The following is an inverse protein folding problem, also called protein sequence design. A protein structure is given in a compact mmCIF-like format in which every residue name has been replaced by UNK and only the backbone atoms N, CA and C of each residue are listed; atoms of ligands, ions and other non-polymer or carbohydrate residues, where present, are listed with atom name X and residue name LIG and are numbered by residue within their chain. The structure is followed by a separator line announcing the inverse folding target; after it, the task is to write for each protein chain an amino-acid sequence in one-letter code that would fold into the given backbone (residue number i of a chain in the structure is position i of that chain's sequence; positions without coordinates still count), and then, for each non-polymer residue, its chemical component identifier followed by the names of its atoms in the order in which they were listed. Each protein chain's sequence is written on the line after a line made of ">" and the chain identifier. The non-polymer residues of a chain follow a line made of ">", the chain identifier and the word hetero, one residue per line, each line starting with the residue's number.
data_IF_732715123470
#
_entry.id   IF_732715123470
#
_cell.length_a   1.000
_cell.length_b   1.000
_cell.length_c   1.000
_cell.angle_alpha   90.00
_cell.angle_beta   90.00
_cell.angle_gamma   90.00
#
_symmetry.space_group_name_H-M   'P 1'
#
loop_
_entity.id
_entity.type
_entity.pdbx_description
1 polymer ?
#
# COMPACT_ATOMS: atom_id res chain seq x y z
N UNK A 1 15.24 59.97 -38.21
CA UNK A 1 14.09 59.17 -38.06
C UNK A 1 14.12 57.87 -38.40
N UNK A 2 13.83 57.00 -37.79
CA UNK A 2 13.30 55.48 -37.97
C UNK A 2 13.55 54.67 -38.96
N UNK A 3 14.19 53.57 -39.05
CA UNK A 3 13.94 52.45 -39.43
C UNK A 3 15.19 51.37 -39.60
N UNK A 4 15.39 50.70 -39.01
CA UNK A 4 14.55 49.26 -38.95
C UNK A 4 15.30 47.61 -39.27
N UNK A 5 15.99 47.51 -38.95
CA UNK A 5 16.73 45.98 -39.32
C UNK A 5 16.10 44.91 -38.31
N UNK A 6 15.40 43.85 -39.32
CA UNK A 6 14.61 42.71 -38.40
C UNK A 6 15.92 41.97 -38.76
N UNK A 7 15.92 41.08 -37.55
CA UNK A 7 16.90 39.63 -37.95
C UNK A 7 16.14 38.98 -37.08
N UNK A 8 15.08 38.04 -37.41
CA UNK A 8 14.66 36.81 -36.27
C UNK A 8 15.52 35.99 -36.20
N UNK A 9 15.94 35.58 -34.97
CA UNK A 9 16.80 34.69 -34.96
C UNK A 9 16.20 33.93 -33.79
N UNK A 10 15.76 32.53 -34.98
CA UNK A 10 14.59 31.48 -34.73
C UNK A 10 15.75 30.60 -33.28
N UNK A 11 15.26 30.96 -32.04
CA UNK A 11 15.51 30.39 -30.82
C UNK A 11 15.00 28.54 -31.29
N UNK A 12 15.82 27.82 -31.31
CA UNK A 12 15.09 26.20 -31.03
C UNK A 12 14.58 26.01 -29.39
N UNK A 13 13.67 25.55 -29.40
CA UNK A 13 13.18 25.40 -28.34
C UNK A 13 13.60 24.27 -27.44
N UNK A 14 14.59 24.73 -26.20
CA UNK A 14 15.08 24.42 -25.34
C UNK A 14 14.08 23.49 -24.72
N UNK A 15 14.80 21.87 -24.36
CA UNK A 15 13.98 20.62 -24.03
C UNK A 15 13.66 21.07 -22.99
N UNK A 16 12.87 20.89 -22.32
CA UNK A 16 12.40 20.80 -21.03
C UNK A 16 12.77 20.30 -19.90
N UNK A 17 13.24 20.87 -19.09
CA UNK A 17 14.02 20.24 -17.65
C UNK A 17 13.20 19.84 -17.14
N UNK A 18 13.57 17.71 -16.93
CA UNK A 18 12.42 17.13 -16.73
C UNK A 18 12.50 17.38 -15.04
N UNK A 19 12.79 18.35 -14.36
CA UNK A 19 12.01 18.54 -13.05
C UNK A 19 11.04 19.76 -13.28
N UNK A 20 11.05 20.59 -14.02
CA UNK A 20 9.87 21.45 -14.47
C UNK A 20 8.24 20.77 -15.00
N UNK A 21 8.62 19.78 -15.53
CA UNK A 21 7.58 19.12 -15.93
C UNK A 21 7.23 18.15 -14.16
N UNK A 22 7.98 17.51 -13.90
CA UNK A 22 7.73 17.10 -12.82
C UNK A 22 7.08 18.35 -11.46
N UNK A 23 7.56 19.84 -11.43
CA UNK A 23 7.11 20.67 -10.86
C UNK A 23 5.91 21.00 -11.45
N UNK A 24 5.16 20.99 -12.29
CA UNK A 24 4.03 20.96 -12.88
C UNK A 24 3.07 19.98 -12.74
N UNK A 25 4.14 18.72 -13.02
CA UNK A 25 2.70 17.44 -12.18
C UNK A 25 2.92 17.32 -10.74
N UNK A 26 3.01 18.04 -9.84
CA UNK A 26 2.28 18.12 -8.69
C UNK A 26 1.39 19.77 -7.84
N UNK A 27 1.31 20.45 -9.07
CA UNK A 27 0.48 21.08 -8.49
C UNK A 27 -1.15 20.49 -8.91
N UNK A 28 -1.62 20.27 -7.85
CA UNK A 28 -3.06 19.27 -7.25
C UNK A 28 -3.91 20.71 -7.68
N UNK A 29 -4.71 20.88 -9.04
CA UNK A 29 -5.63 21.59 -9.09
C UNK A 29 -7.18 21.99 -7.90
N UNK A 30 -6.67 23.06 -7.46
CA UNK A 30 -7.86 23.03 -5.89
C UNK A 30 -9.42 23.01 -6.25
N UNK A 31 -9.94 22.05 -7.40
CA UNK A 31 -11.24 21.94 -7.96
C UNK A 31 -11.14 20.43 -8.68
N UNK A 32 -12.12 19.81 -8.42
CA UNK A 32 -12.09 18.24 -9.06
C UNK A 32 -12.65 18.29 -10.95
N UNK A 33 -12.90 19.70 -10.85
CA UNK A 33 -13.60 19.42 -13.16
C UNK A 33 -11.65 19.71 -13.53
N UNK A 34 -10.91 20.33 -12.82
CA UNK A 34 -9.50 20.37 -13.70
C UNK A 34 -9.16 19.66 -13.64
N UNK A 35 -9.05 18.12 -12.89
CA UNK A 35 -8.25 16.85 -12.51
C UNK A 35 -8.10 16.23 -14.00
N UNK A 36 -9.70 16.14 -14.84
CA UNK A 36 -9.33 15.42 -16.39
C UNK A 36 -8.29 16.20 -17.28
N UNK A 37 -8.75 17.36 -17.56
CA UNK A 37 -7.77 18.00 -18.59
C UNK A 37 -5.70 18.19 -17.95
N UNK A 38 -6.13 17.95 -17.00
CA UNK A 38 -4.80 17.66 -15.94
C UNK A 38 -4.21 16.07 -16.44
N UNK A 39 -4.81 15.27 -16.01
CA UNK A 39 -4.45 13.70 -16.25
C UNK A 39 -4.25 13.51 -17.95
N UNK A 40 -4.83 14.51 -18.77
CA UNK A 40 -4.38 13.73 -20.21
C UNK A 40 -3.21 14.34 -20.40
N UNK A 41 -2.81 15.21 -19.85
CA UNK A 41 -1.46 15.99 -20.35
C UNK A 41 0.13 15.15 -19.66
N UNK A 42 -0.48 14.80 -18.42
CA UNK A 42 0.05 14.14 -17.97
C UNK A 42 0.91 12.82 -18.61
N UNK A 43 -0.48 11.80 -19.03
CA UNK A 43 -0.32 10.71 -19.36
C UNK A 43 0.37 10.94 -21.19
N UNK A 44 0.33 12.13 -21.90
CA UNK A 44 0.54 12.24 -23.19
C UNK A 44 2.23 12.83 -22.92
N UNK A 45 2.76 13.45 -21.69
CA UNK A 45 4.28 13.06 -21.61
C UNK A 45 5.03 11.85 -21.37
N UNK A 46 4.28 11.03 -20.95
CA UNK A 46 4.74 10.08 -20.50
C UNK A 46 4.72 8.86 -21.41
N UNK A 47 3.98 9.06 -22.87
CA UNK A 47 4.12 8.52 -24.07
C UNK A 47 5.09 9.26 -24.85
N UNK A 48 5.57 9.89 -25.04
CA UNK A 48 6.82 10.51 -25.67
C UNK A 48 7.72 9.72 -25.64
N UNK A 49 8.78 9.21 -24.95
CA UNK A 49 10.07 8.95 -24.76
C UNK A 49 10.18 7.33 -24.93
N UNK A 50 10.52 7.62 -26.10
CA UNK A 50 11.11 6.04 -27.39
C UNK A 50 12.44 6.47 -28.13
N UNK A 51 13.17 6.82 -27.48
CA UNK A 51 14.29 7.22 -28.23
C UNK A 51 15.80 6.32 -27.67
N UNK A 52 16.34 5.86 -28.72
CA UNK A 52 17.55 4.87 -29.06
C UNK A 52 18.92 5.41 -27.98
N UNK A 53 19.69 4.98 -26.94
CA UNK A 53 20.73 5.42 -26.42
C UNK A 53 21.87 4.61 -27.09
N UNK A 54 22.66 5.49 -27.53
CA UNK A 54 24.04 4.96 -27.73
C UNK A 54 24.74 5.58 -27.10
N UNK A 55 25.98 4.58 -26.31
CA UNK A 55 27.05 4.94 -26.05
C UNK A 55 28.56 5.52 -26.47
N UNK A 56 29.02 6.13 -25.85
CA UNK A 56 30.36 6.27 -24.67
C UNK A 56 31.07 7.19 -24.28
N UNK A 57 31.62 7.23 -22.74
CA UNK A 57 32.18 7.30 -22.03
C UNK A 57 32.93 8.91 -20.94
N UNK A 58 32.95 9.06 -19.56
CA UNK A 58 33.35 9.40 -18.81
C UNK A 58 33.55 10.40 -18.07
N UNK A 59 33.87 10.15 -16.89
CA UNK A 59 34.57 11.32 -15.82
C UNK A 59 33.54 11.04 -14.90
N UNK A 60 34.02 10.22 -13.11
CA UNK A 60 34.73 10.44 -12.00
C UNK A 60 33.48 10.81 -11.14
N UNK A 61 33.30 11.04 -9.31
CA UNK A 61 32.13 10.46 -8.77
C UNK A 61 32.00 11.69 -7.93
N UNK A 62 30.45 11.68 -7.96
CA UNK A 62 29.50 12.47 -6.96
C UNK A 62 28.68 10.97 -6.50
N UNK A 63 28.24 10.64 -4.94
CA UNK A 63 26.91 10.74 -4.43
C UNK A 63 25.86 9.77 -4.51
N UNK A 64 26.51 8.28 -5.06
CA UNK A 64 25.71 7.33 -5.13
C UNK A 64 24.84 6.70 -4.51
N UNK A 65 24.57 7.18 -3.25
CA UNK A 65 23.93 6.54 -1.95
C UNK A 65 22.27 6.96 -2.25
N UNK A 66 21.51 7.44 -2.86
CA UNK A 66 20.23 7.95 -2.73
C UNK A 66 19.70 7.41 -3.59
N UNK A 67 20.50 6.74 -5.21
CA UNK A 67 20.08 7.03 -6.59
C UNK A 67 19.25 5.29 -6.91
N UNK A 68 18.83 4.56 -5.64
CA UNK A 68 18.51 3.34 -6.23
C UNK A 68 16.76 3.35 -5.57
N UNK A 69 15.83 4.09 -6.45
CA UNK A 69 14.86 3.63 -6.08
C UNK A 69 14.21 2.33 -5.51
N UNK A 70 13.88 1.74 -4.67
CA UNK A 70 13.73 0.09 -4.22
C UNK A 70 13.25 -0.40 -5.82
N UNK A 71 13.77 -1.17 -6.62
CA UNK A 71 12.64 -1.67 -7.54
C UNK A 71 11.87 -2.79 -7.06
N UNK A 72 10.57 -2.20 -7.08
CA UNK A 72 9.49 -2.49 -7.10
C UNK A 72 9.37 -4.22 -7.91
N UNK A 73 9.72 -5.16 -6.69
CA UNK A 73 9.83 -6.50 -6.95
C UNK A 73 8.91 -7.01 -5.83
N UNK A 74 7.91 -7.31 -5.97
CA UNK A 74 6.61 -8.17 -5.53
C UNK A 74 5.36 -7.69 -5.65
N UNK A 75 4.45 -7.89 -6.71
CA UNK A 75 2.76 -7.82 -6.93
C UNK A 75 2.33 -8.35 -5.74
N UNK A 76 2.57 -8.29 -4.66
CA UNK A 76 1.95 -8.74 -3.34
C UNK A 76 2.30 -7.83 -2.81
N UNK A 77 1.50 -7.22 -1.63
CA UNK A 77 0.02 -6.76 -1.78
C UNK A 77 -0.41 -5.36 -1.67
N UNK A 78 -0.64 -4.81 -2.95
CA UNK A 78 -0.86 -3.29 -2.70
C UNK A 78 -2.68 -2.98 -1.87
N UNK A 79 -3.17 -3.58 -1.90
CA UNK A 79 -4.84 -3.17 -1.14
C UNK A 79 -4.62 -2.84 0.09
N UNK A 80 -3.30 -3.53 1.09
CA UNK A 80 -3.51 -3.58 2.24
C UNK A 80 -2.41 -2.31 2.42
N UNK A 81 -1.52 -1.49 1.71
CA UNK A 81 -0.44 -0.89 1.92
C UNK A 81 -1.16 0.45 2.71
N UNK A 82 -2.41 1.11 2.42
CA UNK A 82 -2.79 2.22 2.93
C UNK A 82 -2.99 2.05 4.86
N UNK A 83 -4.07 0.46 4.81
CA UNK A 83 -4.38 0.28 6.10
C UNK A 83 -3.00 0.53 7.18
N UNK A 84 -1.76 -0.67 6.48
CA UNK A 84 -0.84 -1.13 7.01
C UNK A 84 0.11 0.26 6.86
N UNK A 85 -0.15 1.26 6.78
CA UNK A 85 0.91 2.62 6.55
C UNK A 85 0.42 3.64 7.91
N UNK A 86 -1.01 3.24 7.88
CA UNK A 86 -1.56 3.92 8.89
C UNK A 86 -1.33 3.38 10.54
N UNK A 87 -1.61 1.86 10.48
CA UNK A 87 -1.05 1.07 12.00
C UNK A 87 0.57 1.96 12.16
N UNK A 88 1.60 1.24 11.22
CA UNK A 88 2.77 1.83 11.35
C UNK A 88 3.05 3.08 11.79
N UNK A 89 2.25 4.44 11.04
CA UNK A 89 2.33 5.96 11.38
C UNK A 89 1.80 5.88 13.28
N UNK A 90 0.71 5.49 13.70
CA UNK A 90 -0.13 5.06 14.87
C UNK A 90 1.26 4.38 15.52
N UNK A 91 1.89 3.47 15.63
CA UNK A 91 3.21 2.79 16.12
C UNK A 91 4.28 3.38 16.60
N UNK A 92 4.78 4.69 15.52
CA UNK A 92 5.54 5.36 15.52
C UNK A 92 5.02 6.50 16.48
N UNK A 93 4.10 6.93 16.31
CA UNK A 93 3.09 7.88 17.01
C UNK A 93 3.27 7.62 18.79
N UNK A 94 3.35 6.23 18.74
CA UNK A 94 3.53 5.36 20.27
C UNK A 94 5.20 5.20 20.41
N UNK A 95 5.82 5.20 19.64
CA UNK A 95 7.34 5.19 20.30
C UNK A 95 7.59 7.15 20.36
N UNK A 96 7.46 7.82 19.98
CA UNK A 96 7.09 9.41 20.75
C UNK A 96 6.76 9.16 21.73
N UNK A 97 5.46 8.84 21.93
CA UNK A 97 5.10 9.24 23.04
C UNK A 97 5.69 8.51 24.49
N UNK A 98 6.23 7.35 24.15
CA UNK A 98 6.70 6.50 25.03
C UNK A 98 7.96 6.83 25.15
N UNK A 99 9.07 7.30 24.51
CA UNK A 99 10.54 8.61 24.57
C UNK A 99 10.25 9.72 24.95
N UNK A 100 8.99 10.55 25.02
CA UNK A 100 9.07 12.05 25.55
C UNK A 100 8.48 12.07 26.56
N UNK A 101 7.14 10.58 26.82
CA UNK A 101 6.52 10.84 28.41
C UNK A 101 5.24 11.23 27.95
N UNK A 102 5.10 11.99 26.84
CA UNK A 102 3.67 12.85 26.74
C UNK A 102 3.36 12.85 24.91
N UNK A 103 2.33 13.07 25.00
CA UNK A 103 1.68 13.61 23.28
C UNK A 103 1.92 14.81 22.88
N UNK A 104 2.35 15.82 23.61
CA UNK A 104 2.14 17.28 23.54
C UNK A 104 3.84 17.89 23.69
N UNK A 105 5.03 16.63 23.74
CA UNK A 105 5.90 17.12 24.09
C UNK A 105 7.21 16.83 22.82
N UNK A 106 8.21 17.60 23.00
CA UNK A 106 9.50 17.99 22.36
C UNK A 106 10.06 16.55 22.72
N UNK A 107 10.43 16.13 21.53
CA UNK A 107 11.36 14.97 20.90
C UNK A 107 13.00 15.87 20.72
N UNK A 108 14.09 15.46 22.04
CA UNK A 108 15.09 16.32 21.59
C UNK A 108 16.03 15.29 21.26
N UNK A 109 17.06 15.75 20.44
CA UNK A 109 18.00 15.03 19.79
C UNK A 109 18.74 13.66 20.35
N UNK A 110 18.97 13.45 21.98
CA UNK A 110 19.50 12.55 21.87
C UNK A 110 18.69 11.44 22.39
N UNK A 111 17.73 11.68 22.32
CA UNK A 111 16.04 10.93 22.52
C UNK A 111 16.01 10.10 21.25
N UNK A 112 15.62 10.99 20.13
CA UNK A 112 16.14 10.74 19.08
C UNK A 112 17.05 9.41 18.25
N UNK A 113 18.60 9.92 18.87
CA UNK A 113 19.94 9.61 19.08
C UNK A 113 19.95 8.04 19.21
N UNK A 114 18.43 8.04 20.34
CA UNK A 114 18.22 6.37 21.15
C UNK A 114 17.55 5.77 20.28
N UNK A 115 16.39 6.32 19.83
CA UNK A 115 15.75 5.63 18.50
C UNK A 115 16.18 5.03 17.16
N UNK A 116 16.88 6.19 17.01
CA UNK A 116 17.79 5.68 15.51
C UNK A 116 19.05 4.19 15.65
N UNK A 117 19.89 4.39 17.26
CA UNK A 117 20.56 3.19 17.59
C UNK A 117 19.80 2.31 17.47
N UNK A 118 18.12 2.02 17.90
CA UNK A 118 17.77 1.25 17.77
C UNK A 118 17.05 0.34 16.77
N UNK A 119 17.13 1.05 15.70
CA UNK A 119 17.22 0.84 14.17
C UNK A 119 15.32 0.98 14.28
N UNK A 120 14.85 2.22 15.14
CA UNK A 120 13.11 2.48 15.01
C UNK A 120 13.04 3.58 13.88
N UNK A 121 13.69 4.48 13.64
CA UNK A 121 13.28 5.03 12.81
C UNK A 121 13.25 4.81 11.00
N UNK A 122 12.10 4.94 10.23
CA UNK A 122 11.75 4.66 9.05
C UNK A 122 13.38 4.47 8.14
N UNK A 123 13.28 4.03 7.21
CA UNK A 123 14.45 4.07 5.97
C UNK A 123 15.99 3.44 6.84
N UNK A 124 15.96 3.10 8.25
CA UNK A 124 17.45 3.47 9.11
C UNK A 124 18.30 4.13 8.69
N UNK A 125 17.82 5.42 8.83
CA UNK A 125 18.58 7.13 8.74
C UNK A 125 18.97 7.19 10.06
N UNK A 126 20.20 8.38 10.11
CA UNK A 126 20.85 8.29 11.09
C UNK A 126 19.87 9.87 12.02
N UNK A 127 19.74 9.68 13.32
CA UNK A 127 19.07 10.77 13.90
C UNK A 127 19.46 12.14 13.45
N UNK A 128 20.84 12.61 13.11
CA UNK A 128 21.11 13.80 12.55
C UNK A 128 20.43 14.08 11.63
N UNK A 129 20.21 12.93 10.25
CA UNK A 129 19.61 12.96 9.23
C UNK A 129 17.57 13.33 9.30
N UNK A 130 17.68 12.32 10.18
CA UNK A 130 15.83 12.98 10.52
C UNK A 130 16.04 14.12 11.08
N UNK A 131 16.62 14.72 11.55
CA UNK A 131 16.19 15.42 12.94
C UNK A 131 16.52 16.93 11.53
N UNK A 132 17.51 16.72 10.60
CA UNK A 132 17.47 18.31 9.67
C UNK A 132 16.22 17.75 8.85
N UNK A 133 15.65 16.40 7.86
CA UNK A 133 14.38 16.68 7.49
C UNK A 133 13.30 17.36 7.70
N UNK A 134 13.23 16.98 9.29
CA UNK A 134 12.28 17.32 10.05
C UNK A 134 11.86 18.41 10.80
N UNK A 135 12.46 18.97 11.72
CA UNK A 135 12.87 19.66 12.10
C UNK A 135 12.40 21.36 11.11
N UNK A 136 11.32 21.72 11.51
CA UNK A 136 11.04 22.70 10.31
C UNK A 136 11.26 24.29 10.77
N UNK A 137 10.98 24.35 12.05
CA UNK A 137 11.28 25.68 12.72
C UNK A 137 12.45 26.19 13.24
N UNK A 138 13.41 24.75 13.14
CA UNK A 138 14.90 24.77 13.82
C UNK A 138 15.28 24.87 14.87
N UNK A 139 14.25 24.20 15.82
CA UNK A 139 15.10 24.49 17.31
C UNK A 139 15.26 23.06 17.76
N UNK A 140 15.75 22.62 17.18
CA UNK A 140 16.67 21.06 16.96
C UNK A 140 15.86 20.19 18.09
N UNK A 141 14.63 20.34 17.94
CA UNK A 141 14.03 19.41 19.03
C UNK A 141 12.46 18.68 17.67
N UNK A 142 11.37 17.98 17.99
CA UNK A 142 10.96 17.41 17.18
C UNK A 142 9.19 17.61 17.90
N UNK A 143 8.39 18.26 17.40
CA UNK A 143 7.29 18.00 18.02
C UNK A 143 6.55 16.63 17.02
N UNK A 144 5.50 15.70 17.23
CA UNK A 144 4.84 14.57 17.13
C UNK A 144 4.66 14.84 15.06
N UNK A 145 4.18 16.52 15.24
CA UNK A 145 3.82 16.65 13.57
C UNK A 145 4.89 16.48 12.91
N UNK A 146 6.25 16.56 13.60
CA UNK A 146 7.43 17.11 13.00
C UNK A 146 8.20 15.36 12.63
N UNK A 147 8.09 14.57 13.95
CA UNK A 147 8.43 13.35 13.86
C UNK A 147 7.94 12.12 12.97
N UNK A 148 6.71 12.06 12.61
CA UNK A 148 5.53 11.43 11.63
C UNK A 148 5.85 11.66 10.72
N UNK A 149 6.88 10.89 9.70
CA UNK A 149 6.52 10.85 8.37
C UNK A 149 5.54 10.72 7.79
N UNK A 150 5.34 11.37 6.26
CA UNK A 150 3.98 11.19 5.70
C UNK A 150 3.86 10.19 4.81
N UNK A 151 2.83 9.74 4.15
CA UNK A 151 2.44 8.52 3.80
C UNK A 151 3.30 7.78 2.62
N UNK A 152 3.58 9.18 2.17
CA UNK A 152 4.26 9.28 0.64
C UNK A 152 5.90 8.93 0.95
N UNK A 153 6.03 9.68 2.18
CA UNK A 153 7.91 9.43 2.65
C UNK A 153 7.63 7.71 3.06
N UNK A 154 6.79 7.21 4.02
CA UNK A 154 6.62 5.60 4.21
C UNK A 154 7.30 5.22 2.96
N UNK A 155 6.18 5.09 2.24
CA UNK A 155 6.38 4.29 0.61
C UNK A 155 7.58 4.68 -0.04
N UNK A 156 8.65 5.60 0.35
CA UNK A 156 9.51 5.83 -0.75
C UNK A 156 10.66 5.72 0.63
N UNK A 157 10.59 5.16 1.69
CA UNK A 157 11.64 4.91 2.62
C UNK A 157 11.28 3.48 2.91
N UNK A 158 10.25 2.94 3.23
CA UNK A 158 10.19 1.66 3.86
C UNK A 158 9.86 0.22 2.48
N UNK A 159 10.04 -0.62 3.00
CA UNK A 159 9.50 -1.87 1.90
C UNK A 159 8.02 -2.21 2.13
N UNK A 160 6.87 -1.60 1.14
CA UNK A 160 5.70 -1.55 1.81
C UNK A 160 5.21 -2.99 1.65
N UNK A 161 6.09 -4.07 0.82
CA UNK A 161 5.45 -5.26 0.88
C UNK A 161 5.85 -5.85 2.33
N UNK A 162 7.47 -5.48 3.11
CA UNK A 162 7.90 -6.31 4.22
C UNK A 162 6.48 -5.39 5.35
N UNK A 163 6.37 -4.23 5.12
CA UNK A 163 5.07 -3.15 6.53
C UNK A 163 3.70 -4.29 6.01
N UNK A 164 3.50 -4.58 4.75
CA UNK A 164 2.39 -4.95 4.98
C UNK A 164 1.99 -6.44 5.02
N UNK A 165 2.70 -7.41 5.18
CA UNK A 165 3.28 -8.40 5.74
C UNK A 165 3.33 -8.41 7.09
N UNK A 166 4.02 -7.65 7.63
CA UNK A 166 4.11 -7.22 9.03
C UNK A 166 2.52 -6.69 10.32
N UNK A 167 2.02 -5.74 9.15
CA UNK A 167 0.86 -5.54 9.80
C UNK A 167 -0.55 -6.92 9.57
N UNK A 168 -0.52 -7.56 8.68
CA UNK A 168 -1.24 -8.96 8.23
C UNK A 168 -0.78 -9.96 9.11
N UNK A 169 0.24 -10.30 9.81
CA UNK A 169 0.86 -11.36 9.94
C UNK A 169 0.69 -10.98 11.76
N UNK A 170 0.61 -9.54 12.01
CA UNK A 170 0.93 -9.08 13.74
C UNK A 170 1.78 -9.28 13.76
N UNK A 171 3.16 -9.43 13.22
CA UNK A 171 4.44 -9.74 13.26
C UNK A 171 4.98 -8.24 13.43
N UNK A 172 6.46 -7.91 14.12
CA UNK A 172 7.10 -6.81 14.25
C UNK A 172 7.44 -5.95 13.28
N UNK A 173 6.81 -5.00 12.79
CA UNK A 173 7.47 -3.66 10.96
C UNK A 173 8.93 -3.67 11.03
N UNK A 174 9.39 -4.06 10.40
CA UNK A 174 11.33 -3.71 9.67
C UNK A 174 11.95 -2.65 10.89
N UNK A 175 11.71 -1.79 11.40
CA UNK A 175 11.81 -0.99 12.67
C UNK A 175 11.57 -1.16 13.92
N UNK A 176 10.74 -2.63 13.84
CA UNK A 176 10.49 -3.10 15.28
C UNK A 176 9.56 -2.99 16.32
N UNK A 177 8.61 -1.92 15.54
CA UNK A 177 7.45 -1.41 16.50
C UNK A 177 6.12 -2.87 15.58
N UNK A 178 5.74 -2.84 17.07
CA UNK A 178 4.48 -4.35 17.11
C UNK A 178 3.41 -3.35 16.31
N UNK A 179 2.55 -4.19 15.26
CA UNK A 179 1.23 -3.67 14.75
C UNK A 179 0.44 -3.80 15.97
N UNK A 180 -0.25 -2.37 16.08
CA UNK A 180 -1.15 -1.80 16.97
C UNK A 180 -2.35 -2.61 16.87
N UNK A 181 -2.68 -2.70 15.61
CA UNK A 181 -4.15 -3.35 15.14
C UNK A 181 -3.16 -4.75 14.23
N UNK A 182 -3.41 -6.45 14.38
CA UNK A 182 -2.75 -7.06 13.85
C UNK A 182 -4.22 -6.55 12.60
N UNK A 183 -3.96 -7.15 11.00
CA UNK A 183 -4.82 -7.50 10.44
C UNK A 183 -5.89 -8.90 10.90
N UNK A 184 -5.31 -9.14 12.07
CA UNK A 184 -6.59 -9.93 12.95
C UNK A 184 -7.56 -9.44 13.72
N UNK A 185 -7.31 -7.75 14.36
CA UNK A 185 -8.19 -7.60 14.57
C UNK A 185 -9.14 -6.85 13.43
N UNK A 186 -8.91 -6.79 12.31
CA UNK A 186 -10.08 -6.83 11.45
C UNK A 186 -10.68 -7.77 11.07
N UNK A 187 -10.56 -9.22 12.43
CA UNK A 187 -11.44 -10.30 12.24
C UNK A 187 -11.45 -11.41 12.55
N UNK A 188 -9.96 -11.68 13.19
CA UNK A 188 -9.14 -12.86 13.24
C UNK A 188 -8.58 -12.84 14.55
N UNK A 189 -9.56 -12.83 15.86
CA UNK A 189 -9.16 -12.79 17.02
C UNK A 189 -10.34 -13.54 17.80
N UNK A 190 -10.53 -15.13 17.20
CA UNK A 190 -10.70 -16.36 18.37
C UNK A 190 -11.81 -15.92 18.92
N UNK A 191 -12.53 -15.57 19.08
CA UNK A 191 -14.37 -15.30 19.47
C UNK A 191 -15.51 -14.47 18.79
N UNK A 192 -15.67 -15.50 17.81
CA UNK A 192 -16.89 -15.42 16.83
C UNK A 192 -15.42 -15.27 15.57
N UNK A 193 -15.13 -15.65 14.64
CA UNK A 193 -14.46 -15.66 13.41
C UNK A 193 -15.93 -15.41 12.50
N UNK A 194 -16.21 -14.33 11.99
CA UNK A 194 -17.26 -14.26 11.09
C UNK A 194 -17.15 -15.18 10.10
N UNK A 195 -18.37 -16.31 9.84
CA UNK A 195 -18.48 -16.78 8.67
C UNK A 195 -18.52 -16.23 7.40
N UNK A 196 -19.60 -15.63 7.66
CA UNK A 196 -20.09 -15.17 6.57
C UNK A 196 -19.78 -13.38 6.11
N UNK A 197 -19.36 -12.81 4.93
CA UNK A 197 -19.29 -11.42 4.69
C UNK A 197 -20.58 -10.67 4.52
N UNK A 198 -21.01 -9.42 4.63
CA UNK A 198 -22.41 -9.01 4.77
C UNK A 198 -22.09 -8.47 3.06
N UNK A 199 -23.33 -8.57 2.66
CA UNK A 199 -23.60 -7.94 1.11
C UNK A 199 -23.18 -6.73 0.73
N UNK A 200 -22.84 -5.88 1.74
CA UNK A 200 -22.35 -4.97 1.77
C UNK A 200 -21.16 -4.60 1.44
N UNK A 201 -20.57 -5.40 1.93
CA UNK A 201 -18.65 -5.39 1.95
C UNK A 201 -18.09 -6.26 0.75
N UNK A 202 -19.11 -7.00 0.34
CA UNK A 202 -18.96 -7.59 -0.78
C UNK A 202 -19.65 -6.76 -2.50
N UNK A 203 -20.56 -6.02 -2.14
CA UNK A 203 -20.42 -5.19 -3.25
C UNK A 203 -19.44 -3.79 -3.34
N UNK A 204 -18.78 -3.57 -1.97
CA UNK A 204 -18.11 -2.59 -1.62
C UNK A 204 -16.57 -2.61 -2.67
N UNK A 205 -16.59 -4.36 -2.20
CA UNK A 205 -15.28 -5.18 -2.76
C UNK A 205 -14.98 -4.71 -4.40
N UNK A 206 -16.75 -5.42 -4.59
CA UNK A 206 -17.03 -5.25 -6.13
C UNK A 206 -16.70 -4.30 -6.94
N UNK A 207 -17.19 -3.02 -6.66
CA UNK A 207 -16.78 -1.62 -6.62
C UNK A 207 -15.74 -1.09 -6.81
N UNK A 208 -14.91 -1.79 -5.71
CA UNK A 208 -13.54 -1.04 -5.60
C UNK A 208 -12.26 -1.97 -6.65
N UNK A 209 -13.12 -3.15 -6.80
CA UNK A 209 -12.25 -3.90 -8.44
C UNK A 209 -12.67 -3.14 -9.86
N UNK A 210 -14.43 -2.82 -9.89
CA UNK A 210 -14.18 -2.37 -11.13
C UNK A 210 -14.01 -1.16 -10.94
N UNK A 211 -13.78 -0.33 -10.27
CA UNK A 211 -12.81 1.20 -10.25
C UNK A 211 -11.38 0.95 -10.34
N UNK A 212 -10.83 0.30 -10.00
CA UNK A 212 -9.21 -0.52 -10.29
C UNK A 212 -8.80 -0.40 -11.84
N UNK A 213 -9.50 -1.34 -12.51
CA UNK A 213 -9.68 -1.90 -14.12
C UNK A 213 -9.69 -1.00 -14.78
N UNK A 214 -10.17 0.32 -14.41
CA UNK A 214 -11.16 1.48 -15.36
C UNK A 214 -12.61 1.08 -15.58
N UNK A 215 -13.33 0.11 -15.01
CA UNK A 215 -14.20 -0.51 -15.04
C UNK A 215 -15.56 -0.05 -15.04
N UNK A 216 -16.90 -0.41 -14.84
CA UNK A 216 -17.97 -0.12 -14.54
C UNK A 216 -18.68 -1.38 -13.49
N UNK A 217 -19.58 -1.18 -12.41
CA UNK A 217 -20.53 -1.88 -12.01
C UNK A 217 -21.80 -1.73 -12.61
N UNK A 218 -22.46 -3.02 -12.44
CA UNK A 218 -23.46 -3.10 -13.29
C UNK A 218 -24.62 -4.42 -12.15
N UNK A 219 -26.18 -3.98 -12.15
CA UNK A 219 -26.68 -5.40 -11.53
C UNK A 219 -27.07 -6.78 -12.77
N UNK A 220 -26.84 -7.45 -12.60
CA UNK A 220 -27.55 -8.53 -13.42
C UNK A 220 -28.89 -8.84 -13.57
N UNK A 221 -29.25 -9.95 -14.38
CA UNK A 221 -30.23 -10.53 -14.24
C UNK A 221 -30.97 -11.06 -12.83
N UNK A 222 -30.20 -11.00 -12.01
CA UNK A 222 -30.18 -12.28 -10.55
C UNK A 222 -30.15 -10.93 -9.80
N UNK A 223 -29.94 -9.05 -9.74
CA UNK A 223 -30.10 -8.29 -9.16
C UNK A 223 -28.32 -8.69 -8.28
N UNK A 224 -27.59 -9.68 -8.87
CA UNK A 224 -26.36 -9.15 -8.11
C UNK A 224 -25.18 -8.27 -9.05
N UNK A 225 -24.76 -8.04 -7.81
CA UNK A 225 -23.44 -6.75 -8.67
C UNK A 225 -22.40 -7.07 -9.05
N UNK A 226 -22.56 -7.05 -11.24
CA UNK A 226 -21.27 -7.48 -11.38
C UNK A 226 -20.70 -6.52 -11.88
N UNK A 227 -19.45 -6.73 -12.93
CA UNK A 227 -18.84 -5.50 -13.49
C UNK A 227 -18.31 -5.93 -15.05
N UNK A 228 -18.29 -4.61 -15.51
CA UNK A 228 -17.49 -4.21 -16.99
C UNK A 228 -16.39 -4.11 -16.93
N UNK A 229 -15.62 -4.44 -17.59
CA UNK A 229 -13.74 -3.45 -17.61
C UNK A 229 -13.99 -2.27 -18.40
N UNK A 230 -12.81 -1.77 -18.48
CA UNK A 230 -13.11 -0.44 -19.49
C UNK A 230 -13.78 -0.58 -20.86
N UNK A 231 -13.98 -1.87 -21.70
CA UNK A 231 -14.05 -1.74 -22.99
C UNK A 231 -15.33 -2.23 -22.91
N UNK A 232 -16.50 -2.28 -21.87
CA UNK A 232 -17.88 -2.65 -21.47
C UNK A 232 -17.71 -4.25 -21.61
N UNK A 233 -16.78 -4.82 -21.54
CA UNK A 233 -17.06 -6.58 -21.55
C UNK A 233 -17.43 -7.11 -19.87
N UNK A 234 -17.99 -7.94 -20.03
CA UNK A 234 -18.28 -8.15 -18.92
C UNK A 234 -17.29 -9.15 -18.31
N UNK A 235 -16.68 -9.01 -17.15
CA UNK A 235 -15.77 -9.50 -16.07
C UNK A 235 -16.00 -10.47 -15.24
N UNK A 236 -16.01 -11.58 -15.87
CA UNK A 236 -17.32 -12.91 -14.99
C UNK A 236 -15.68 -14.56 -15.18
N UNK A 237 -15.35 -15.47 -14.24
CA UNK A 237 -15.97 -14.97 -12.76
C UNK A 237 -15.06 -13.85 -12.15
N UNK A 238 -15.57 -13.21 -11.21
CA UNK A 238 -15.14 -12.42 -10.46
C UNK A 238 -13.91 -13.30 -9.70
N UNK A 239 -12.37 -12.70 -8.92
CA UNK A 239 -11.40 -13.36 -8.36
C UNK A 239 -12.46 -13.34 -6.89
N UNK A 240 -11.76 -14.64 -6.44
CA UNK A 240 -12.01 -14.96 -5.04
C UNK A 240 -11.93 -13.96 -3.91
N UNK A 241 -11.23 -13.33 -3.92
CA UNK A 241 -10.73 -12.10 -2.80
C UNK A 241 -11.80 -11.15 -3.27
N UNK A 242 -12.26 -10.95 -4.15
CA UNK A 242 -13.65 -9.69 -4.48
C UNK A 242 -14.70 -10.43 -4.16
N UNK A 243 -15.11 -11.67 -4.69
CA UNK A 243 -16.19 -12.15 -4.17
C UNK A 243 -15.69 -13.89 -3.62
N UNK A 244 -15.61 -13.39 -2.29
CA UNK A 244 -15.39 -15.01 -1.80
C UNK A 244 -16.40 -16.24 -1.93
N UNK A 245 -15.71 -16.88 -1.98
CA UNK A 245 -16.58 -18.80 -2.16
C UNK A 245 -17.77 -18.84 -1.30
N UNK A 246 -18.89 -19.67 -1.28
CA UNK A 246 -19.72 -19.71 -0.83
C UNK A 246 -19.04 -20.72 0.35
N UNK A 247 -20.26 -21.20 1.06
CA UNK A 247 -19.41 -22.09 2.56
C UNK A 247 -19.20 -23.50 2.16
N UNK A 248 -20.28 -24.13 1.46
CA UNK A 248 -19.74 -25.42 0.01
C UNK A 248 -18.98 -25.42 -0.59
N UNK A 249 -18.31 -24.61 -1.25
CA UNK A 249 -16.79 -24.22 -1.97
C UNK A 249 -15.62 -23.89 -1.56
N UNK A 250 -15.49 -23.32 0.08
CA UNK A 250 -14.78 -23.22 0.57
C UNK A 250 -14.42 -24.31 1.85
N UNK A 251 -15.77 -25.14 1.97
CA UNK A 251 -15.21 -26.19 3.06
C UNK A 251 -14.70 -27.66 1.91
N UNK A 252 -15.32 -27.54 0.41
CA UNK A 252 -15.03 -28.54 -0.06
C UNK A 252 -13.43 -28.39 -0.65
N UNK A 253 -12.61 -26.89 -0.67
CA UNK A 253 -11.62 -26.74 -0.94
C UNK A 253 -10.80 -26.84 0.27
N UNK A 254 -11.11 -26.69 1.20
CA UNK A 254 -10.47 -27.11 2.25
C UNK A 254 -10.56 -28.91 2.70
N UNK A 255 -10.99 -29.26 2.25
CA UNK A 255 -11.59 -30.78 2.71
C UNK A 255 -10.38 -31.24 1.13
N UNK A 256 -9.69 -30.84 0.48
CA UNK A 256 -9.11 -31.24 -1.01
C UNK A 256 -7.56 -30.92 -0.32
N UNK A 257 -7.45 -29.91 0.35
CA UNK A 257 -6.20 -28.79 0.65
C UNK A 257 -5.54 -29.99 1.97
N UNK A 258 -6.75 -30.55 3.09
CA UNK A 258 -6.17 -31.28 4.09
C UNK A 258 -5.70 -32.93 3.37
N UNK A 259 -6.71 -33.74 2.60
CA UNK A 259 -6.36 -34.75 2.01
C UNK A 259 -5.20 -34.68 1.24
N UNK A 260 -4.66 -33.24 0.54
CA UNK A 260 -3.24 -33.59 0.01
C UNK A 260 -2.10 -33.40 1.01
N UNK A 261 -2.14 -32.78 1.94
CA UNK A 261 -1.45 -33.06 3.42
C UNK A 261 -1.54 -33.72 4.30
N UNK A 262 -2.18 -35.06 4.38
CA UNK A 262 -2.79 -35.99 4.97
C UNK A 262 -3.11 -35.91 6.19
N UNK A 263 -4.34 -34.41 6.04
CA UNK A 263 -4.47 -34.42 7.53
C UNK A 263 -6.49 -34.89 7.71
N UNK A 264 -7.02 -33.69 8.44
CA UNK A 264 -8.65 -33.43 8.61
C UNK A 264 -8.98 -32.60 8.73
N UNK A 265 -10.47 -32.14 7.88
CA UNK A 265 -11.10 -31.38 8.23
C UNK A 265 -12.45 -31.75 9.08
N UNK A 266 -12.59 -31.00 10.20
CA UNK A 266 -14.00 -30.65 10.78
C UNK A 266 -15.02 -29.55 10.62
N UNK A 267 -16.12 -29.63 10.34
CA UNK A 267 -16.94 -29.03 9.90
C UNK A 267 -18.31 -28.65 11.14
N UNK A 268 -18.42 -27.70 11.70
CA UNK A 268 -19.86 -27.61 12.33
C UNK A 268 -20.53 -26.50 12.01
N UNK A 269 -21.74 -26.09 12.22
CA UNK A 269 -22.74 -25.16 11.68
C UNK A 269 -22.30 -24.23 12.67
N UNK A 270 -21.70 -23.96 13.88
CA UNK A 270 -22.29 -22.62 14.97
C UNK A 270 -20.98 -22.54 15.04
N UNK A 271 -19.58 -23.13 14.51
CA UNK A 271 -17.94 -22.55 14.66
C UNK A 271 -17.36 -23.20 13.29
N UNK A 272 -16.16 -22.27 13.48
CA UNK A 272 -15.41 -22.11 11.53
C UNK A 272 -14.76 -23.70 11.96
N UNK A 273 -14.61 -23.83 10.45
CA UNK A 273 -14.01 -25.00 10.39
C UNK A 273 -12.65 -25.46 11.53
N UNK A 274 -12.83 -26.73 11.19
CA UNK A 274 -11.43 -27.04 12.50
C UNK A 274 -9.97 -27.92 11.62
N UNK A 275 -9.20 -27.35 11.19
CA UNK A 275 -8.20 -27.80 10.51
C UNK A 275 -7.39 -29.13 11.35
N UNK A 276 -6.97 -30.02 10.57
CA UNK A 276 -5.79 -30.83 11.70
C UNK A 276 -4.94 -31.40 10.84
N UNK A 277 -3.34 -30.56 11.07
CA UNK A 277 -2.47 -31.80 10.25
C UNK A 277 -2.10 -33.29 10.54
N UNK A 278 -1.09 -33.78 9.41
CA UNK A 278 -1.15 -35.41 10.06
C UNK A 278 -0.98 -35.65 10.99
N UNK A 279 -0.19 -35.00 12.07
CA UNK A 279 0.35 -34.96 13.46
C UNK A 279 -0.96 -34.85 14.31
N UNK A 280 -2.10 -34.56 13.78
CA UNK A 280 -2.94 -34.29 14.48
C UNK A 280 -3.60 -32.91 15.07
N UNK A 281 -1.95 -32.15 14.99
CA UNK A 281 -2.53 -30.68 15.56
C UNK A 281 -3.42 -30.12 14.65
N UNK A 282 -3.70 -29.16 15.22
CA UNK A 282 -4.51 -28.05 14.83
C UNK A 282 -3.88 -26.70 13.29
N UNK A 283 -4.13 -26.97 12.41
CA UNK A 283 -3.23 -25.84 11.22
C UNK A 283 -3.78 -24.14 11.82
N UNK A 284 -3.40 -23.00 12.30
CA UNK A 284 -4.23 -21.76 12.44
C UNK A 284 -4.87 -21.51 10.80
N UNK A 285 -5.52 -20.17 10.64
CA UNK A 285 -5.99 -20.14 9.96
C UNK A 285 -5.21 -19.90 8.94
N UNK A 286 -3.98 -18.57 9.34
CA UNK A 286 -3.03 -17.96 8.38
C UNK A 286 -2.57 -19.08 7.29
N UNK A 287 -2.31 -20.11 7.94
CA UNK A 287 -1.71 -21.21 7.17
C UNK A 287 -2.66 -22.05 6.13
N UNK A 288 -3.68 -21.56 6.22
CA UNK A 288 -4.97 -22.57 5.38
C UNK A 288 -5.07 -21.35 3.66
N UNK A 289 -4.95 -21.85 2.67
CA UNK A 289 -5.14 -21.32 1.43
C UNK A 289 -5.90 -20.31 0.96
N UNK A 290 -5.58 -18.87 1.45
CA UNK A 290 -6.27 -17.42 1.53
C UNK A 290 -7.52 -17.68 1.17
N UNK A 291 -8.35 -18.09 -0.53
CA UNK A 291 -9.09 -18.13 -0.53
C UNK A 291 -10.12 -19.50 -0.11
N UNK A 292 -9.89 -20.21 1.49
CA UNK A 292 -10.94 -20.82 1.74
C UNK A 292 -11.10 -20.13 3.64
N UNK A 293 -9.98 -19.07 3.44
CA UNK A 293 -10.48 -18.77 5.21
C UNK A 293 -11.78 -17.86 4.87
N UNK A 294 -12.55 -17.33 6.17
CA UNK A 294 -13.76 -17.36 6.11
C UNK A 294 -13.02 -15.52 6.33
N UNK A 295 -14.30 -14.45 6.25
CA UNK A 295 -15.68 -14.71 5.37
C UNK A 295 -15.74 -15.47 3.87
N UNK A 296 -17.11 -15.84 4.48
CA UNK A 296 -17.51 -17.04 3.21
C UNK A 296 -18.34 -15.84 2.00
N UNK A 297 -19.07 -16.49 1.16
CA UNK A 297 -20.80 -15.73 0.26
C UNK A 297 -21.48 -16.14 1.46
N UNK A 298 -22.51 -15.37 1.81
CA UNK A 298 -23.73 -15.81 2.64
C UNK A 298 -24.47 -16.75 1.49
N UNK A 299 -25.27 -17.52 2.20
CA UNK A 299 -26.14 -18.41 1.73
C UNK A 299 -27.50 -17.61 0.59
N UNK A 300 -27.40 -17.52 -0.17
CA UNK A 300 -29.00 -16.61 -1.39
C UNK A 300 -29.98 -16.94 -0.60
#
# INVERSE_FOLDING_TARGET
>A
MLAGLAAAALAEPRPANPYDVLVRALQFPERIESLTAYLADVLGALSGQGGEATDPSGGQPRSAVLQRPATLRSAAVPWLASPAIADYREALRKDFVRTVGKPDGYMSAGQLAGLAAQGRLPGRVGAEAWLAAHDRDGDGRLTIEEFLPSAEEIARTVDLVALTNSFVHGIPYPTGQVPLRSGAAFGLATTGVRLFATPAEIEGRIRGYASRIGGTTYRDANGRLAVRDANGQPVFPLPPDIVPPTKEQAEEALRRFVQQIGGTAEFAPDRGPLVRGPDGREIPLEQWPPYTQPPYHPPQ
#
